data_IF_468863514855
#
_entry.id   IF_468863514855
#
_cell.length_a   1.000
_cell.length_b   1.000
_cell.length_c   1.000
_cell.angle_alpha   90.00
_cell.angle_beta   90.00
_cell.angle_gamma   90.00
#
_symmetry.space_group_name_H-M   'P 1'
#
loop_
_entity.id
_entity.type
_entity.pdbx_description
1 polymer ?
#
# COMPACT_ATOMS: atom_id res chain seq x y z
N UNK A 1 5.49 -5.43 -25.40
CA UNK A 1 5.75 -4.16 -24.42
C UNK A 1 4.23 -4.34 -23.88
N UNK A 2 4.17 -5.47 -22.12
CA UNK A 2 3.08 -5.20 -21.35
C UNK A 2 1.65 -4.11 -21.32
N UNK A 3 0.44 -4.15 -22.16
CA UNK A 3 -0.53 -3.33 -21.84
C UNK A 3 -0.85 -3.02 -20.55
N UNK A 4 0.22 -3.50 -19.31
CA UNK A 4 -0.73 -3.90 -17.81
C UNK A 4 -1.14 -1.95 -17.48
N UNK A 5 -2.01 -2.19 -16.54
CA UNK A 5 -2.95 -1.08 -16.34
C UNK A 5 -2.96 -1.44 -15.00
N UNK A 6 -1.86 -0.34 -14.03
CA UNK A 6 -2.25 -0.50 -12.67
C UNK A 6 -2.70 0.68 -11.96
N UNK A 7 -3.93 0.76 -11.12
CA UNK A 7 -3.95 1.82 -9.83
C UNK A 7 -3.43 1.34 -8.59
N UNK A 8 -2.75 2.59 -8.02
CA UNK A 8 -2.02 2.19 -6.95
C UNK A 8 -2.60 3.41 -5.91
N UNK A 9 -3.31 3.05 -4.90
CA UNK A 9 -4.09 3.65 -3.60
C UNK A 9 -2.99 3.47 -2.44
N UNK A 10 -2.60 4.95 -2.30
CA UNK A 10 -2.04 5.46 -0.95
C UNK A 10 -3.43 5.94 0.09
N UNK A 11 -3.23 4.86 1.03
CA UNK A 11 -4.06 5.24 2.09
C UNK A 11 -3.47 5.78 3.74
N UNK A 12 -2.03 5.79 3.26
CA UNK A 12 -1.19 6.65 4.34
C UNK A 12 -1.28 7.94 4.53
N UNK A 13 -1.61 8.60 5.22
CA UNK A 13 -1.60 10.08 5.35
C UNK A 13 -0.19 10.67 5.84
N UNK A 14 0.94 10.11 5.18
CA UNK A 14 2.23 10.46 5.43
C UNK A 14 2.92 10.52 3.96
N UNK A 15 3.23 11.70 3.69
CA UNK A 15 4.11 11.61 2.41
C UNK A 15 5.73 10.78 2.30
N UNK A 16 5.85 10.49 3.31
CA UNK A 16 7.14 10.00 3.25
C UNK A 16 6.67 8.61 2.77
N UNK A 17 5.31 7.48 3.61
CA UNK A 17 5.20 6.05 2.90
C UNK A 17 4.48 6.29 1.33
N UNK A 18 4.13 7.72 1.42
CA UNK A 18 3.80 7.63 0.00
C UNK A 18 4.96 7.22 -1.14
N UNK A 19 6.01 8.17 -0.83
CA UNK A 19 7.29 8.33 -1.40
C UNK A 19 7.66 6.95 -1.84
N UNK A 20 7.84 6.10 -0.60
CA UNK A 20 8.73 4.94 -1.02
C UNK A 20 7.95 3.50 -1.01
N UNK A 21 6.75 3.47 -0.96
CA UNK A 21 5.65 2.53 -0.97
C UNK A 21 5.00 2.80 -2.78
N UNK A 22 4.78 3.91 -2.75
CA UNK A 22 3.60 4.03 -3.68
C UNK A 22 4.88 4.65 -5.25
N UNK A 23 5.26 5.65 -4.86
CA UNK A 23 5.92 6.73 -5.91
C UNK A 23 6.92 5.41 -6.15
N UNK A 24 8.01 5.42 -6.28
CA UNK A 24 8.67 4.22 -6.27
C UNK A 24 8.02 2.83 -6.79
N UNK A 25 7.56 2.33 -6.11
CA UNK A 25 7.08 1.21 -6.92
C UNK A 25 6.26 1.84 -7.89
N UNK A 26 5.33 3.16 -8.80
CA UNK A 26 4.69 3.64 -9.73
C UNK A 26 6.42 3.39 -10.25
N UNK A 27 7.42 3.98 -10.15
CA UNK A 27 8.66 3.93 -11.22
C UNK A 27 8.91 2.74 -11.58
N UNK A 28 8.93 1.04 -10.64
CA UNK A 28 9.44 0.05 -11.14
C UNK A 28 8.24 -0.62 -12.27
N UNK A 29 6.86 0.02 -11.81
CA UNK A 29 6.08 -0.71 -12.69
C UNK A 29 6.24 -0.17 -14.11
N UNK A 30 6.72 1.55 -14.03
CA UNK A 30 6.74 2.02 -15.65
C UNK A 30 7.77 1.78 -16.12
N UNK A 31 8.83 1.15 -15.58
CA UNK A 31 10.36 0.96 -16.10
C UNK A 31 10.17 -0.54 -16.54
N UNK A 32 9.09 -1.59 -16.12
CA UNK A 32 8.80 -2.73 -16.79
C UNK A 32 7.66 -2.69 -17.94
N UNK A 33 7.14 -1.68 -18.28
CA UNK A 33 6.56 -0.68 -19.34
C UNK A 33 4.70 -0.71 -19.19
N UNK A 34 4.57 -0.97 -17.93
CA UNK A 34 3.50 -0.83 -17.13
C UNK A 34 2.54 0.65 -17.16
N UNK A 35 1.46 0.88 -17.19
CA UNK A 35 0.76 2.54 -17.40
C UNK A 35 0.41 2.16 -16.02
N UNK A 36 0.78 3.31 -15.01
CA UNK A 36 0.04 3.52 -13.62
C UNK A 36 -0.37 4.89 -13.31
N UNK A 37 -1.31 4.43 -12.72
CA UNK A 37 -2.73 5.55 -12.18
C UNK A 37 -1.60 5.24 -10.67
N UNK A 38 -1.80 7.08 -9.85
CA UNK A 38 -1.37 7.28 -8.37
C UNK A 38 -2.49 8.35 -8.22
N UNK A 39 -3.27 7.61 -6.96
CA UNK A 39 -3.98 8.21 -5.96
C UNK A 39 -4.12 8.30 -4.86
N UNK A 40 -4.18 9.75 -4.05
CA UNK A 40 -4.70 9.05 -2.23
C UNK A 40 -5.75 9.44 -2.33
N UNK A 41 -5.66 8.13 -1.26
CA UNK A 41 -6.67 7.66 -0.92
C UNK A 41 -6.90 7.66 1.04
N UNK A 42 -6.56 8.80 1.15
CA UNK A 42 -6.84 9.34 2.58
C UNK A 42 -7.73 9.80 3.13
N UNK A 43 -8.31 10.30 2.01
CA UNK A 43 -9.78 10.95 1.55
C UNK A 43 -10.64 10.23 1.40
N UNK A 44 -11.85 9.43 1.86
CA UNK A 44 -12.24 8.18 1.68
C UNK A 44 -13.77 8.94 0.49
N UNK A 45 -14.05 9.84 0.88
CA UNK A 45 -14.88 11.41 0.37
C UNK A 45 -14.92 11.21 -1.32
N UNK A 46 -13.56 11.10 -1.73
CA UNK A 46 -12.78 11.41 -3.29
C UNK A 46 -13.22 10.18 -4.27
N UNK A 47 -13.66 9.24 -3.47
CA UNK A 47 -13.67 8.04 -4.44
C UNK A 47 -15.43 7.67 -4.55
N UNK A 48 -15.38 7.26 -5.79
CA UNK A 48 -16.41 6.35 -6.69
C UNK A 48 -16.24 4.95 -7.30
N UNK A 49 -17.54 4.25 -6.35
CA UNK A 49 -17.29 2.95 -6.14
C UNK A 49 -17.27 2.61 -8.07
N UNK A 50 -17.65 3.07 -8.99
CA UNK A 50 -17.76 3.24 -9.48
C UNK A 50 -17.34 4.00 -11.30
N UNK A 51 -15.81 4.53 -10.64
CA UNK A 51 -15.23 5.24 -11.56
C UNK A 51 -14.97 3.81 -12.92
N UNK A 52 -14.54 4.08 -13.45
CA UNK A 52 -14.39 4.22 -15.25
C UNK A 52 -13.02 2.36 -15.01
N UNK A 53 -13.32 1.48 -15.08
CA UNK A 53 -12.33 0.81 -15.18
C UNK A 53 -11.41 0.20 -15.99
N UNK A 54 -10.27 0.21 -16.36
CA UNK A 54 -9.44 -0.38 -17.50
C UNK A 54 -8.28 -0.88 -16.79
N UNK A 55 -8.50 -0.99 -15.06
CA UNK A 55 -7.66 -1.55 -14.40
C UNK A 55 -6.90 -3.14 -14.01
N UNK A 56 -6.04 -3.80 -14.37
CA UNK A 56 -5.74 -5.03 -14.36
C UNK A 56 -5.25 -5.26 -13.04
N UNK A 57 -5.10 -4.42 -12.59
CA UNK A 57 -3.98 -4.87 -10.72
C UNK A 57 -3.85 -3.46 -10.15
N UNK A 58 -5.01 -3.66 -8.94
CA UNK A 58 -5.00 -2.68 -8.00
C UNK A 58 -4.11 -3.02 -6.83
N UNK A 59 -3.41 -2.22 -6.28
CA UNK A 59 -2.41 -2.08 -5.43
C UNK A 59 -3.03 -1.14 -3.73
N UNK A 60 -2.96 -1.54 -3.43
CA UNK A 60 -3.74 -1.01 -1.92
C UNK A 60 -2.93 -0.71 -1.16
N UNK A 61 -2.55 0.68 -0.92
CA UNK A 61 -1.03 0.75 0.07
C UNK A 61 -1.90 1.12 1.44
N UNK A 62 -1.96 0.29 2.62
CA UNK A 62 -2.49 0.76 3.98
C UNK A 62 -4.17 0.90 3.62
N UNK A 63 -5.10 0.74 2.79
CA UNK A 63 -6.11 1.37 2.46
C UNK A 63 -6.84 0.66 3.26
N UNK A 64 -8.00 1.26 4.44
CA UNK A 64 -8.82 1.19 4.92
C UNK A 64 -10.21 0.36 4.26
N UNK A 65 -10.98 -0.55 4.49
CA UNK A 65 -11.88 -1.09 3.87
C UNK A 65 -12.90 0.11 4.13
N UNK A 66 -13.88 0.08 3.24
CA UNK A 66 -14.93 0.90 2.38
C UNK A 66 -16.16 0.50 2.03
N UNK A 67 -17.40 0.55 2.16
CA UNK A 67 -18.43 0.24 0.75
C UNK A 67 -17.86 0.41 -0.73
N UNK A 68 -17.35 1.60 -0.88
CA UNK A 68 -16.72 2.58 -2.31
C UNK A 68 -15.40 1.33 -2.45
N UNK A 69 -14.96 1.03 -1.80
CA UNK A 69 -13.83 0.25 -1.63
C UNK A 69 -14.08 -1.41 -1.93
N UNK A 70 -14.65 -1.83 -1.37
CA UNK A 70 -15.49 -2.91 -1.89
C UNK A 70 -15.78 -3.13 -3.40
N UNK A 71 -16.84 -2.35 -3.57
CA UNK A 71 -17.36 -2.50 -5.01
C UNK A 71 -16.51 -2.48 -6.07
N UNK A 72 -15.55 -1.04 -5.64
CA UNK A 72 -14.08 -0.96 -6.31
C UNK A 72 -13.80 -2.91 -6.89
N UNK A 73 -13.19 -3.31 -5.73
CA UNK A 73 -12.14 -4.57 -5.76
C UNK A 73 -13.48 -5.64 -6.18
N UNK A 74 -14.48 -5.99 -6.34
CA UNK A 74 -15.46 -6.83 -6.48
C UNK A 74 -16.02 -6.50 -7.98
N UNK A 75 -16.01 -5.27 -9.05
CA UNK A 75 -16.09 -4.69 -10.60
C UNK A 75 -14.59 -5.57 -10.80
N UNK A 76 -13.17 -5.03 -10.25
CA UNK A 76 -11.76 -5.28 -10.94
C UNK A 76 -11.70 -6.41 -11.09
N UNK A 77 -12.32 -7.80 -9.91
CA UNK A 77 -12.04 -8.74 -10.23
C UNK A 77 -13.49 -9.49 -11.06
N UNK A 78 -13.91 -8.89 -11.15
CA UNK A 78 -15.50 -9.34 -11.99
C UNK A 78 -14.91 -9.23 -13.70
N UNK A 79 -13.73 -8.18 -13.76
CA UNK A 79 -13.26 -8.02 -15.02
C UNK A 79 -12.11 -8.82 -14.81
N UNK A 80 -11.74 -9.51 -14.28
CA UNK A 80 -10.58 -10.62 -14.36
C UNK A 80 -9.21 -9.99 -14.04
N UNK A 81 -9.46 -8.91 -13.17
CA UNK A 81 -8.19 -8.09 -12.70
C UNK A 81 -7.58 -8.78 -11.56
N UNK A 82 -6.25 -8.23 -11.17
CA UNK A 82 -6.25 -8.57 -9.55
C UNK A 82 -5.83 -7.66 -8.48
N UNK A 83 -6.10 -7.50 -7.10
CA UNK A 83 -5.93 -6.98 -6.15
C UNK A 83 -4.99 -7.16 -5.07
N UNK A 84 -4.06 -6.35 -4.73
CA UNK A 84 -2.95 -6.65 -4.03
C UNK A 84 -3.09 -6.17 -2.99
N UNK A 85 -2.81 -6.08 -1.15
CA UNK A 85 -2.69 -5.11 -0.59
C UNK A 85 -1.35 -4.65 -0.07
N UNK A 86 -0.92 -3.74 0.20
CA UNK A 86 0.91 -3.22 0.30
C UNK A 86 0.92 -2.57 1.30
N UNK A 87 1.88 -3.63 1.90
CA UNK A 87 2.23 -2.56 3.51
C UNK A 87 3.91 -3.19 3.98
N UNK A 88 3.94 -1.81 4.48
CA UNK A 88 5.17 -1.75 5.78
C UNK A 88 5.12 -1.44 6.97
N UNK A 89 3.83 -1.71 8.07
CA UNK A 89 4.04 -2.21 8.68
C UNK A 89 2.87 -3.17 9.42
N UNK A 90 3.28 -3.89 10.53
CA UNK A 90 2.29 -4.68 11.27
C UNK A 90 0.61 -3.71 11.48
N UNK A 91 0.21 -3.42 10.68
CA UNK A 91 -1.64 -2.64 10.15
C UNK A 91 -2.74 -3.74 10.17
N UNK A 92 -2.77 -5.33 10.55
CA UNK A 92 -3.44 -5.88 10.45
C UNK A 92 -4.14 -6.82 11.35
N UNK A 93 -3.17 -7.11 12.44
CA UNK A 93 -3.67 -7.67 13.58
C UNK A 93 -3.65 -6.99 14.63
N UNK A 94 -5.19 -6.52 14.95
CA UNK A 94 -5.59 -5.56 15.73
C UNK A 94 -5.66 -6.08 17.50
N UNK A 95 -5.04 -6.98 17.76
CA UNK A 95 -5.12 -7.33 18.96
C UNK A 95 -3.07 -7.14 19.57
N UNK A 96 -2.28 -7.01 18.40
CA UNK A 96 -1.66 -6.29 18.73
C UNK A 96 -0.74 -5.01 18.54
N UNK A 97 -2.20 -4.10 17.85
CA UNK A 97 -2.29 -2.41 18.03
C UNK A 97 -2.10 -1.95 19.60
N UNK A 98 -2.14 -2.84 21.00
CA UNK A 98 -1.94 -2.03 22.09
C UNK A 98 -0.36 -1.92 22.39
N UNK A 99 0.43 -2.44 21.33
CA UNK A 99 1.89 -2.69 21.83
C UNK A 99 2.30 -1.66 20.58
N UNK A 100 1.71 -0.87 20.00
CA UNK A 100 1.99 -0.12 18.96
C UNK A 100 2.11 1.54 20.52
N UNK A 101 3.47 2.02 20.25
CA UNK A 101 4.08 2.47 21.72
C UNK A 101 2.99 4.61 21.73
N UNK A 102 2.61 4.84 20.75
CA UNK A 102 1.66 6.02 19.64
C UNK A 102 0.68 5.68 20.32
N UNK A 103 -0.06 4.43 20.30
CA UNK A 103 -1.47 3.75 20.78
C UNK A 103 -2.07 3.73 22.12
N UNK A 104 -0.44 3.07 22.82
CA UNK A 104 -0.59 3.25 23.94
C UNK A 104 -1.07 4.32 25.15
N UNK A 105 -0.62 5.46 24.58
CA UNK A 105 -0.78 6.61 25.01
C UNK A 105 -1.90 7.44 24.94
N UNK A 106 -2.91 7.14 23.83
CA UNK A 106 -4.04 7.73 23.74
C UNK A 106 -4.60 7.55 24.40
N UNK A 107 -5.98 8.44 24.45
CA UNK A 107 -7.37 8.08 25.42
C UNK A 107 -8.16 6.87 24.64
N UNK A 108 -8.99 6.11 25.64
CA UNK A 108 -9.71 4.96 25.53
C UNK A 108 -9.92 4.84 24.19
N UNK A 109 -10.96 6.20 23.83
CA UNK A 109 -11.96 6.87 22.47
C UNK A 109 -11.16 6.46 21.18
N UNK A 110 -9.75 7.32 21.79
CA UNK A 110 -8.49 7.23 20.44
C UNK A 110 -8.32 5.59 20.13
N UNK A 111 -7.87 5.17 20.95
CA UNK A 111 -7.48 3.59 20.89
C UNK A 111 -8.16 2.70 19.86
N UNK A 112 -9.99 2.74 20.29
CA UNK A 112 -10.83 1.88 19.79
C UNK A 112 -10.85 2.94 18.25
N UNK A 113 -10.77 4.00 17.89
CA UNK A 113 -10.83 4.07 16.75
C UNK A 113 -9.58 3.78 16.19
N UNK A 114 -8.08 3.64 16.28
CA UNK A 114 -7.06 3.01 15.89
C UNK A 114 -7.24 1.63 15.44
N UNK A 115 -7.82 1.02 16.37
CA UNK A 115 -8.60 -0.33 16.52
C UNK A 115 -9.19 -0.97 15.56
N UNK A 116 -10.00 -0.14 14.98
CA UNK A 116 -11.07 0.20 14.17
C UNK A 116 -10.59 0.07 12.54
N UNK A 117 -9.79 1.45 12.47
CA UNK A 117 -8.48 1.03 11.75
C UNK A 117 -7.81 0.49 11.14
N UNK A 118 -7.35 -0.73 12.14
CA UNK A 118 -6.55 -1.89 12.07
C UNK A 118 -7.27 -3.04 11.54
N UNK A 119 -8.93 -2.98 12.15
CA UNK A 119 -10.04 -3.89 11.31
C UNK A 119 -10.02 -4.19 10.21
N UNK A 120 -10.07 -2.96 10.00
CA UNK A 120 -10.80 -2.16 8.19
C UNK A 120 -9.32 -2.60 7.65
N UNK A 121 -8.16 -2.35 7.85
CA UNK A 121 -6.89 -2.80 7.15
C UNK A 121 -6.88 -4.36 6.96
N UNK A 122 -7.18 -4.94 8.26
CA UNK A 122 -7.84 -6.51 7.72
C UNK A 122 -8.44 -6.47 6.97
N UNK A 123 -9.60 -6.41 6.58
CA UNK A 123 -10.67 -6.60 6.05
C UNK A 123 -10.33 -6.52 4.58
N UNK A 124 -9.04 -5.48 4.26
CA UNK A 124 -9.02 -4.46 3.23
C UNK A 124 -7.72 -6.22 2.72
N UNK A 125 -7.14 -6.41 3.64
CA UNK A 125 -5.99 -7.74 3.71
C UNK A 125 -6.77 -9.27 3.42
N UNK A 126 -7.40 -9.60 3.82
CA UNK A 126 -8.34 -10.83 3.77
C UNK A 126 -9.34 -10.36 2.32
N UNK A 127 -9.84 -9.18 2.02
CA UNK A 127 -10.43 -8.93 0.45
C UNK A 127 -9.15 -8.69 -0.83
N UNK A 128 -7.92 -9.36 -0.54
CA UNK A 128 -6.97 -8.85 -1.81
C UNK A 128 -6.56 -10.63 -2.10
N UNK A 129 -5.94 -10.39 -2.99
CA UNK A 129 -5.41 -11.64 -3.99
C UNK A 129 -4.31 -12.02 -3.62
N UNK A 130 -3.63 -11.20 -2.67
CA UNK A 130 -2.24 -11.09 -2.48
C UNK A 130 -1.35 -10.01 -1.70
N UNK A 131 -0.25 -9.89 -1.06
CA UNK A 131 0.64 -9.34 0.17
C UNK A 131 1.36 -8.88 -0.83
N UNK A 132 1.84 -7.85 -0.90
CA UNK A 132 3.17 -7.28 -1.25
C UNK A 132 3.93 -6.07 0.53
N UNK A 133 4.50 -6.61 0.91
CA UNK A 133 5.26 -6.64 2.61
C UNK A 133 6.63 -6.91 2.50
N UNK A 134 6.86 -5.11 3.04
CA UNK A 134 8.27 -4.23 3.29
C UNK A 134 9.23 -5.49 3.54
N UNK A 135 9.11 -6.62 4.44
CA UNK A 135 9.97 -7.33 5.29
C UNK A 135 9.84 -8.26 4.95
N UNK A 136 10.68 -9.44 5.75
CA UNK A 136 10.21 -11.02 5.43
C UNK A 136 9.26 -11.51 6.41
N UNK A 137 9.62 -10.98 7.66
CA UNK A 137 8.43 -11.21 8.95
C UNK A 137 7.11 -10.55 8.59
N UNK A 138 6.88 -9.68 7.92
CA UNK A 138 5.67 -8.86 7.47
C UNK A 138 4.68 -9.62 6.34
N UNK A 139 5.64 -10.55 5.32
CA UNK A 139 5.21 -11.56 4.12
C UNK A 139 4.71 -12.59 5.32
N UNK A 140 5.45 -13.15 6.03
CA UNK A 140 5.05 -14.42 6.95
C UNK A 140 3.87 -14.42 7.77
N UNK A 141 3.65 -12.79 8.22
CA UNK A 141 2.52 -12.62 9.52
C UNK A 141 1.26 -12.44 8.31
N UNK A 142 1.46 -11.72 7.15
CA UNK A 142 0.28 -11.66 6.13
C UNK A 142 -0.37 -12.89 5.98
N UNK A 143 0.94 -14.08 5.21
CA UNK A 143 0.81 -14.88 4.86
C UNK A 143 0.15 -16.30 5.67
N UNK A 144 0.15 -15.66 6.78
CA UNK A 144 -0.97 -16.77 7.78
C UNK A 144 -2.51 -16.33 7.89
N UNK A 145 -2.83 -15.56 7.34
CA UNK A 145 -4.18 -15.14 6.62
C UNK A 145 -4.66 -15.76 5.82
N UNK A 146 -3.82 -16.51 4.84
CA UNK A 146 -4.15 -17.35 3.76
C UNK A 146 -4.06 -16.83 2.11
N UNK A 147 -3.35 -16.42 2.35
CA UNK A 147 -3.35 -15.45 0.74
C UNK A 147 -1.44 -15.77 0.60
N UNK A 148 -0.91 -15.51 -0.69
CA UNK A 148 0.35 -15.24 -0.98
C UNK A 148 0.63 -13.99 -0.37
N UNK A 149 2.20 -14.12 0.10
CA UNK A 149 2.51 -12.75 0.61
C UNK A 149 3.88 -12.63 -0.31
N UNK A 150 4.21 -11.94 -0.49
CA UNK A 150 5.66 -11.01 -0.70
C UNK A 150 6.61 -10.26 -0.74
N UNK A 151 7.72 -10.44 -0.34
CA UNK A 151 8.50 -9.51 -0.09
C UNK A 151 8.93 -8.15 -1.24
N UNK A 152 8.04 -7.17 -1.14
CA UNK A 152 8.73 -6.40 -1.61
C UNK A 152 9.19 -4.88 -0.95
N UNK A 153 10.57 -5.03 -1.17
CA UNK A 153 11.07 -4.04 0.16
C UNK A 153 10.92 -2.57 -0.12
N UNK A 154 10.87 -1.95 0.39
CA UNK A 154 11.18 -0.37 0.27
C UNK A 154 12.12 0.47 -0.43
N UNK A 155 12.45 1.21 -1.47
CA UNK A 155 13.30 1.20 -2.15
C UNK A 155 13.19 2.62 -2.60
N UNK A 156 14.66 3.34 -3.04
CA UNK A 156 14.90 4.33 -3.37
C UNK A 156 14.55 4.68 -5.02
N UNK A 157 13.73 5.67 -5.24
CA UNK A 157 13.86 5.84 -6.56
C UNK A 157 14.79 6.87 -7.29
N UNK A 158 14.29 6.88 -8.39
CA UNK A 158 15.11 7.39 -10.08
C UNK A 158 15.91 8.96 -8.77
N UNK A 159 14.84 10.09 -8.32
CA UNK A 159 15.57 10.79 -7.79
C UNK A 159 16.45 10.81 -7.03
N UNK A 160 15.91 10.13 -5.85
CA UNK A 160 16.92 9.95 -4.39
C UNK A 160 18.40 9.32 -5.15
N UNK A 161 18.51 8.35 -6.08
CA UNK A 161 19.59 7.95 -6.55
C UNK A 161 20.32 8.71 -7.40
N UNK A 162 19.69 9.82 -7.90
CA UNK A 162 20.51 10.72 -8.82
C UNK A 162 21.38 11.63 -7.74
N UNK A 163 20.47 12.16 -6.57
CA UNK A 163 21.01 13.24 -5.81
C UNK A 163 22.29 12.46 -4.08
N UNK A 164 21.27 10.61 -4.55
CA UNK A 164 22.91 9.98 -3.68
C UNK A 164 24.12 9.96 -3.99
N UNK A 165 24.43 9.96 -5.60
CA UNK A 165 25.29 9.57 -6.65
C UNK A 165 26.26 10.92 -6.59
N UNK A 166 24.96 12.09 -6.47
CA UNK A 166 25.89 13.43 -6.99
C UNK A 166 26.66 13.74 -5.31
N UNK A 167 26.17 13.71 -4.34
CA UNK A 167 26.37 13.79 -2.55
C UNK A 167 28.09 12.72 -2.84
N UNK A 168 27.82 11.73 -2.92
CA UNK A 168 28.90 10.74 -3.13
C UNK A 168 30.12 10.87 -4.04
N UNK A 169 30.17 11.58 -5.04
CA UNK A 169 30.98 12.52 -5.70
C UNK A 169 31.53 13.70 -5.29
N UNK A 170 30.63 14.06 -4.60
CA UNK A 170 30.98 15.61 -4.28
C UNK A 170 31.87 15.58 -2.72
N UNK A 171 31.70 13.79 -1.81
CA UNK A 171 32.52 13.58 -1.09
C UNK A 171 34.10 13.65 -1.32
N UNK A 172 34.10 13.43 -2.61
CA UNK A 172 35.55 12.60 -3.08
C UNK A 172 36.47 14.35 -3.45
N UNK A 173 36.02 15.25 -3.37
CA UNK A 173 36.79 16.60 -3.71
C UNK A 173 36.87 17.30 -2.39
N UNK A 174 36.41 16.68 -1.34
CA UNK A 174 37.08 17.21 0.08
C UNK A 174 37.51 16.53 0.99
#
# INVERSE_FOLDING_TARGET
MSDLRVLIAAGCPHATVTQYRCVHLKEQFEAAGARVDLRDWTDSAALDGEQPLPYDVLVLQRVAMSAPLRRLIERVRGAGGRVLFDTDDLVFEPELAHWHRGVANLPAGEQAIYVDGVRRYRTTLDAADAVLAASPLLAELAGRHGMPAFVHRNALGTEMMALATQLYNQRATR
#
